data_IF_191269225508
#
_entry.id   IF_191269225508
#
_cell.length_a   1.000
_cell.length_b   1.000
_cell.length_c   1.000
_cell.angle_alpha   90.00
_cell.angle_beta   90.00
_cell.angle_gamma   90.00
#
_symmetry.space_group_name_H-M   'P 1'
#
loop_
_entity.id
_entity.type
_entity.pdbx_description
1 polymer ?
#
# COMPACT_ATOMS: atom_id res chain seq x y z
N UNK A 1 -9.26 -6.43 -10.94
CA UNK A 1 -8.42 -4.97 -11.13
C UNK A 1 -7.75 -4.93 -9.75
N UNK A 2 -6.43 -4.71 -9.56
CA UNK A 2 -5.95 -5.13 -8.17
C UNK A 2 -4.58 -3.38 -8.11
N UNK A 3 -4.93 -2.43 -7.43
CA UNK A 3 -3.76 -1.32 -7.36
C UNK A 3 -3.15 -1.68 -5.85
N UNK A 4 -1.21 -1.43 -6.20
CA UNK A 4 -0.60 -1.99 -5.49
C UNK A 4 -0.17 -0.56 -4.95
N UNK A 5 0.31 -1.16 -3.75
CA UNK A 5 1.01 0.21 -2.63
C UNK A 5 2.02 -0.80 -2.01
N UNK A 6 3.53 -0.23 -2.43
CA UNK A 6 4.36 -0.76 -1.80
C UNK A 6 5.22 -0.10 -0.34
N UNK A 7 5.52 -0.46 0.53
CA UNK A 7 6.34 0.02 1.24
C UNK A 7 7.78 -0.63 1.51
N UNK A 8 8.73 0.16 1.99
CA UNK A 8 9.90 0.13 1.99
C UNK A 8 10.67 -0.29 3.23
N UNK A 9 11.24 -0.84 3.65
CA UNK A 9 12.34 -0.95 4.70
C UNK A 9 12.48 0.28 5.45
N UNK A 10 12.55 0.98 4.65
CA UNK A 10 12.77 2.26 5.26
C UNK A 10 11.09 3.29 5.47
N UNK A 11 10.19 2.22 5.14
CA UNK A 11 8.79 3.08 5.56
C UNK A 11 8.55 4.45 4.68
N UNK A 12 9.23 4.11 3.60
CA UNK A 12 8.57 4.78 2.29
C UNK A 12 7.65 4.13 1.17
N UNK A 13 6.24 5.15 1.18
CA UNK A 13 5.21 4.41 0.13
C UNK A 13 5.01 5.22 -0.99
N UNK A 14 5.21 4.01 -1.98
CA UNK A 14 5.13 3.99 -3.27
C UNK A 14 4.01 3.55 -4.22
N UNK A 15 3.26 4.26 -4.61
CA UNK A 15 2.26 4.00 -5.91
C UNK A 15 1.99 4.51 -6.99
N UNK A 16 1.90 3.01 -7.63
CA UNK A 16 2.02 3.75 -8.96
C UNK A 16 3.60 4.15 -9.78
N UNK A 17 4.65 3.43 -8.75
CA UNK A 17 5.91 3.97 -8.97
C UNK A 17 6.38 5.04 -8.74
N UNK A 18 5.71 5.75 -8.17
CA UNK A 18 6.02 7.25 -7.19
C UNK A 18 5.55 6.83 -5.34
N UNK A 19 7.00 7.41 -4.94
CA UNK A 19 7.01 7.62 -3.59
C UNK A 19 5.95 8.70 -3.39
N UNK A 20 5.21 8.53 -2.03
CA UNK A 20 4.27 9.68 -1.64
C UNK A 20 4.26 9.44 -0.13
N UNK A 21 3.45 10.41 -0.04
CA UNK A 21 3.18 10.33 1.89
C UNK A 21 1.82 9.83 1.94
N UNK A 22 2.29 9.27 3.75
CA UNK A 22 1.00 8.77 3.82
C UNK A 22 -0.52 9.66 3.71
N UNK A 23 -0.49 10.76 3.69
CA UNK A 23 -1.67 11.04 3.88
C UNK A 23 -2.21 11.61 2.50
N UNK A 24 -1.14 11.42 1.20
CA UNK A 24 -1.48 11.27 0.16
C UNK A 24 -2.13 10.03 -0.26
N UNK A 25 -1.90 8.84 0.30
CA UNK A 25 -2.98 7.47 -0.32
C UNK A 25 -3.99 7.68 -0.16
N UNK A 26 -5.17 8.01 0.59
CA UNK A 26 -6.29 7.84 -0.24
C UNK A 26 -6.85 9.00 -1.24
N UNK A 27 -6.34 9.97 -0.84
CA UNK A 27 -6.26 10.95 -2.49
C UNK A 27 -6.05 10.28 -3.90
N UNK A 28 -4.61 9.60 -3.66
CA UNK A 28 -3.99 8.87 -5.09
C UNK A 28 -4.86 7.63 -5.27
N UNK A 29 -5.19 6.97 -4.30
CA UNK A 29 -6.75 5.99 -4.64
C UNK A 29 -7.28 6.04 -5.38
N UNK A 30 -7.75 7.52 -5.19
CA UNK A 30 -9.03 7.74 -5.42
C UNK A 30 -8.90 8.45 -6.80
N UNK A 31 -7.80 9.00 -7.13
CA UNK A 31 -7.51 9.09 -8.25
C UNK A 31 -7.27 8.10 -9.68
N UNK A 32 -6.86 6.92 -9.03
CA UNK A 32 -6.52 5.46 -9.65
C UNK A 32 -8.22 5.11 -10.21
N UNK A 33 -9.53 5.75 -9.88
CA UNK A 33 -10.85 5.07 -10.61
C UNK A 33 -10.64 3.55 -10.31
N UNK A 34 -11.16 3.14 -9.01
CA UNK A 34 -11.31 1.74 -8.45
C UNK A 34 -12.94 1.37 -8.37
N UNK A 35 -13.38 0.52 -8.82
CA UNK A 35 -15.09 -0.01 -8.44
C UNK A 35 -15.17 -0.69 -7.37
N UNK A 36 -16.40 -0.80 -6.92
CA UNK A 36 -16.47 -1.44 -5.82
C UNK A 36 -15.73 -3.15 -5.94
N UNK A 37 -15.24 -3.61 -7.04
CA UNK A 37 -14.69 -4.78 -7.23
C UNK A 37 -13.14 -4.94 -6.98
N UNK A 38 -12.38 -3.21 -6.94
CA UNK A 38 -11.02 -3.64 -7.01
C UNK A 38 -10.50 -4.17 -5.61
N UNK A 39 -9.52 -4.31 -5.95
CA UNK A 39 -8.48 -4.95 -4.58
C UNK A 39 -7.12 -3.69 -4.52
N UNK A 40 -6.72 -3.50 -2.97
CA UNK A 40 -5.77 -2.85 -3.13
C UNK A 40 -5.09 -4.18 -2.50
N UNK A 41 -3.82 -4.31 -2.88
CA UNK A 41 -2.91 -4.75 -2.17
C UNK A 41 -1.90 -4.48 -2.24
N UNK A 42 -1.72 -4.34 -0.36
CA UNK A 42 -0.01 -3.64 0.20
C UNK A 42 0.76 -4.53 0.49
N UNK A 43 1.92 -4.13 0.01
CA UNK A 43 3.09 -4.97 -0.22
C UNK A 43 4.03 -4.28 0.78
N UNK A 44 4.27 -4.92 2.02
CA UNK A 44 5.29 -4.45 2.76
C UNK A 44 6.79 -5.09 3.06
N UNK A 45 7.80 -4.57 3.01
CA UNK A 45 8.98 -5.16 3.08
C UNK A 45 8.97 -5.13 4.94
N UNK A 46 9.37 -6.96 5.02
CA UNK A 46 8.97 -7.36 6.33
C UNK A 46 9.91 -6.16 7.80
N UNK A 47 10.74 -5.24 7.34
CA UNK A 47 11.00 -4.32 8.14
C UNK A 47 10.48 -3.24 8.18
N UNK A 48 9.54 -3.09 7.40
CA UNK A 48 9.14 -1.65 7.53
C UNK A 48 7.90 -1.88 8.81
N UNK A 49 7.94 -0.49 9.58
CA UNK A 49 7.14 -0.26 10.44
C UNK A 49 5.37 -0.71 10.44
N UNK A 50 5.31 -1.48 11.99
CA UNK A 50 3.89 -1.75 11.97
C UNK A 50 3.36 -0.79 11.80
N UNK A 51 3.56 0.90 12.50
CA UNK A 51 2.39 2.10 12.34
C UNK A 51 2.55 2.33 10.65
N UNK A 52 3.36 2.84 9.94
CA UNK A 52 3.01 2.95 8.57
C UNK A 52 2.53 2.31 7.93
N UNK A 53 2.72 0.48 7.89
CA UNK A 53 1.62 -0.53 7.78
C UNK A 53 0.02 -0.35 7.93
N UNK A 54 -0.41 0.16 9.19
CA UNK A 54 -1.76 0.36 10.07
C UNK A 54 -2.11 1.66 9.45
N UNK A 55 -1.04 2.25 9.13
CA UNK A 55 -1.14 3.96 8.29
C UNK A 55 -2.08 3.59 7.54
N UNK A 56 -1.22 2.99 6.67
CA UNK A 56 -1.44 2.89 4.86
C UNK A 56 -2.54 1.95 4.69
N UNK A 57 -3.10 1.30 5.75
CA UNK A 57 -4.10 0.36 5.74
C UNK A 57 -5.25 1.12 5.98
N UNK A 58 -5.39 2.05 7.18
CA UNK A 58 -6.64 3.13 7.49
C UNK A 58 -6.96 3.69 6.32
N UNK A 59 -5.93 4.50 5.48
CA UNK A 59 -5.93 5.35 4.54
C UNK A 59 -6.59 4.68 3.30
N UNK A 60 -6.29 3.27 3.08
CA UNK A 60 -7.00 2.42 1.64
C UNK A 60 -8.40 2.16 2.32
N UNK A 61 -8.60 2.02 3.68
CA UNK A 61 -10.00 2.22 3.93
C UNK A 61 -10.96 3.28 3.40
N UNK A 62 -10.21 4.63 4.00
CA UNK A 62 -11.39 5.98 4.12
C UNK A 62 -11.11 6.39 2.39
N UNK A 63 -10.31 5.50 1.86
CA UNK A 63 -10.33 5.87 0.49
C UNK A 63 -11.56 5.25 -0.66
N UNK A 64 -12.87 4.17 0.57
CA UNK A 64 -13.28 3.34 0.04
C UNK A 64 -13.66 2.61 -0.29
N UNK A 65 -12.31 1.72 -0.55
CA UNK A 65 -11.75 -0.17 -1.03
C UNK A 65 -12.59 -0.71 -0.20
N UNK A 66 -12.98 -1.85 -0.27
CA UNK A 66 -13.68 -2.65 0.53
C UNK A 66 -12.36 -3.84 0.47
N UNK A 67 -11.76 -4.20 -0.18
CA UNK A 67 -10.86 -5.67 -0.41
C UNK A 67 -9.23 -5.04 -0.59
N UNK A 68 -8.92 -5.26 0.76
CA UNK A 68 -7.68 -4.86 0.88
C UNK A 68 -7.04 -6.33 1.32
N UNK A 69 -5.97 -6.48 0.59
CA UNK A 69 -4.88 -7.84 0.74
C UNK A 69 -3.55 -7.49 1.25
N UNK A 70 -3.07 -8.11 1.96
CA UNK A 70 -1.59 -8.03 2.22
C UNK A 70 -0.37 -8.91 1.77
N UNK A 71 0.58 -8.32 1.51
CA UNK A 71 1.91 -9.38 1.38
C UNK A 71 2.85 -9.17 1.89
N UNK A 72 4.06 -9.50 2.80
CA UNK A 72 4.92 -8.89 3.35
C UNK A 72 6.07 -9.78 2.80
N UNK A 73 7.24 -9.53 2.28
CA UNK A 73 8.33 -9.87 1.37
C UNK A 73 9.65 -9.53 2.13
N UNK A 74 10.71 -9.81 2.12
CA UNK A 74 12.09 -9.65 2.15
C UNK A 74 12.15 -8.93 0.57
N UNK A 75 11.76 -7.56 0.61
CA UNK A 75 12.13 -7.06 -1.06
C UNK A 75 13.94 -6.33 -1.06
N UNK A 76 14.27 -7.40 -2.02
CA UNK A 76 15.67 -7.20 -2.21
C UNK A 76 16.26 -8.17 -1.71
N UNK A 77 15.94 -9.37 -0.59
CA UNK A 77 16.89 -9.99 -0.16
C UNK A 77 16.77 -11.25 -0.44
N UNK A 78 17.47 -11.74 -1.56
CA UNK A 78 16.98 -13.54 -2.06
C UNK A 78 16.26 -14.26 -1.62
N UNK A 79 16.28 -14.59 -1.11
CA UNK A 79 15.75 -15.33 -0.10
C UNK A 79 15.90 -16.29 -0.04
N UNK A 80 16.05 -16.52 0.34
CA UNK A 80 15.80 -17.44 0.74
C UNK A 80 15.78 -17.81 0.91
#
# INVERSE_FOLDING_TARGET
>A
NALLIAISAEDAIFFDGQQIRLDQVAPALRQASFSDDSTVIIRADRRASHGTFAGVYAEAKRAGLAHVQFATARLGAGQP
#
